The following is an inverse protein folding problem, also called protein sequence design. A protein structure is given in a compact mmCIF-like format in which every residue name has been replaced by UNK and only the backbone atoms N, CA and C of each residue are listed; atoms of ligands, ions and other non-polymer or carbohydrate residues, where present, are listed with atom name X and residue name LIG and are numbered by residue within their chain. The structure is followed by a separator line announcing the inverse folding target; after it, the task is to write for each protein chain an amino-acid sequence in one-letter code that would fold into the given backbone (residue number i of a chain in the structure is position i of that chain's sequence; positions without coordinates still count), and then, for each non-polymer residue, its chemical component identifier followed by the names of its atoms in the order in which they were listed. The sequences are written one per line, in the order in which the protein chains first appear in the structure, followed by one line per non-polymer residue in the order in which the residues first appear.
data_IF_728684936473
#
_entry.id   IF_728684936473
#
_cell.length_a   1.000
_cell.length_b   1.000
_cell.length_c   1.000
_cell.angle_alpha   90.00
_cell.angle_beta   90.00
_cell.angle_gamma   90.00
#
_symmetry.space_group_name_H-M   'P 1'
#
loop_
_entity.id
_entity.type
_entity.pdbx_description
1 polymer ?
#
# COMPACT_ATOMS: atom_id res chain seq x y z
N UNK A 1 -4.15 4.91 7.41
CA UNK A 1 -2.41 5.05 6.71
C UNK A 1 -1.83 4.28 8.09
N UNK A 2 -1.89 5.17 9.00
CA UNK A 2 -0.56 4.55 10.14
C UNK A 2 -0.99 2.65 10.56
N UNK A 3 -2.00 2.54 10.47
CA UNK A 3 -2.24 0.91 10.89
C UNK A 3 -2.37 0.56 10.02
N UNK A 4 -2.72 0.32 9.08
CA UNK A 4 -2.74 -0.41 7.46
C UNK A 4 -0.53 -0.41 7.06
N UNK A 5 -0.06 0.74 7.24
CA UNK A 5 2.08 0.50 7.05
C UNK A 5 2.09 -0.46 8.72
N UNK A 6 1.89 -0.37 9.37
CA UNK A 6 2.40 -1.01 10.89
C UNK A 6 1.84 -2.93 10.23
N UNK A 7 0.73 -3.26 9.41
CA UNK A 7 0.36 -4.23 9.48
C UNK A 7 1.23 -4.96 8.33
N UNK A 8 2.22 -3.69 7.22
CA UNK A 8 2.83 -4.16 6.28
C UNK A 8 4.29 -4.31 6.94
N UNK A 9 4.49 -3.52 7.82
CA UNK A 9 5.73 -3.85 8.74
C UNK A 9 6.16 -5.25 9.30
N UNK A 10 4.26 -5.60 10.36
CA UNK A 10 4.78 -7.08 10.69
C UNK A 10 4.71 -8.21 9.75
N UNK A 11 4.66 -8.36 8.68
CA UNK A 11 4.51 -9.01 7.64
C UNK A 11 6.15 -9.04 6.90
N UNK A 12 6.31 -8.09 6.60
CA UNK A 12 7.97 -7.65 6.65
C UNK A 12 8.97 -8.43 7.66
N UNK A 13 8.85 -8.01 8.76
CA UNK A 13 9.26 -8.71 10.46
C UNK A 13 9.54 -10.14 10.53
N UNK A 14 8.23 -10.66 10.14
CA UNK A 14 8.24 -12.31 9.78
C UNK A 14 8.98 -12.62 9.05
N UNK A 15 9.72 -12.36 7.94
CA UNK A 15 10.68 -13.06 7.68
C UNK A 15 12.29 -13.30 8.02
N UNK A 16 12.58 -12.55 9.54
CA UNK A 16 13.44 -12.49 10.44
C UNK A 16 13.09 -14.02 11.16
N UNK A 17 12.45 -14.17 11.84
CA UNK A 17 12.29 -15.58 12.39
C UNK A 17 11.35 -16.60 11.25
N UNK A 18 11.29 -17.05 10.60
CA UNK A 18 10.94 -17.85 9.34
C UNK A 18 10.12 -19.31 10.13
N UNK A 19 9.03 -18.74 10.42
CA UNK A 19 7.94 -19.76 11.47
C UNK A 19 6.98 -19.86 10.08
N UNK A 20 6.61 -21.01 9.82
CA UNK A 20 5.23 -21.18 9.12
C UNK A 20 4.24 -20.79 8.91
N UNK A 21 3.71 -20.60 10.32
CA UNK A 21 2.34 -20.34 10.95
C UNK A 21 2.05 -18.78 11.08
N UNK A 22 3.57 -17.93 11.61
CA UNK A 22 3.48 -16.67 11.79
C UNK A 22 3.55 -15.88 9.55
N UNK A 23 3.86 -16.42 8.96
CA UNK A 23 3.76 -16.10 7.58
C UNK A 23 1.96 -16.25 7.14
N UNK A 24 1.05 -17.34 7.59
CA UNK A 24 -0.11 -17.37 7.39
C UNK A 24 -0.75 -16.50 7.91
N UNK A 25 -0.72 -16.12 9.34
CA UNK A 25 -1.50 -14.96 10.15
C UNK A 25 -1.21 -13.33 9.65
N UNK A 26 -0.16 -13.06 9.71
CA UNK A 26 0.60 -11.70 8.84
C UNK A 26 0.01 -11.52 7.44
N UNK A 27 0.24 -12.83 6.64
CA UNK A 27 -0.53 -12.63 5.27
C UNK A 27 -1.97 -12.53 5.33
N UNK A 28 -2.20 -12.68 6.44
CA UNK A 28 -4.01 -12.94 6.77
C UNK A 28 -4.54 -10.95 7.05
N UNK A 29 -3.72 -10.72 8.23
CA UNK A 29 -3.33 -9.16 8.43
C UNK A 29 -2.65 -8.51 7.45
N UNK A 30 -1.67 -8.59 7.07
CA UNK A 30 -1.79 -7.58 5.38
C UNK A 30 -2.82 -7.46 4.52
N UNK A 31 -3.22 -8.28 4.43
CA UNK A 31 -5.16 -8.51 3.31
C UNK A 31 -5.60 -7.46 3.82
N UNK A 32 -6.35 -7.35 5.27
CA UNK A 32 -7.22 -6.52 5.61
C UNK A 32 -6.19 -5.21 5.89
N UNK A 33 -4.91 -4.76 6.65
CA UNK A 33 -4.37 -3.54 6.08
C UNK A 33 -4.24 -3.15 5.19
N UNK A 34 -4.19 -4.05 3.94
CA UNK A 34 -3.66 -3.22 2.63
C UNK A 34 -5.23 -2.68 2.58
N UNK A 35 -6.60 -3.05 2.44
CA UNK A 35 -7.82 -2.88 2.10
C UNK A 35 -8.17 -1.18 2.71
N UNK A 36 -7.88 -1.19 3.92
CA UNK A 36 -7.89 -0.86 5.11
C UNK A 36 -7.40 1.01 4.89
N UNK A 37 -5.83 0.48 4.05
CA UNK A 37 -5.09 1.79 3.67
C UNK A 37 -5.60 2.07 2.33
N UNK A 38 -5.83 1.27 1.25
CA UNK A 38 -6.39 1.84 0.18
C UNK A 38 -7.40 2.69 -0.05
N UNK A 39 -8.36 2.18 1.31
CA UNK A 39 -9.99 2.96 1.42
C UNK A 39 -9.61 4.34 1.92
N UNK A 40 -8.58 4.36 3.11
CA UNK A 40 -8.42 5.72 4.04
C UNK A 40 -7.99 6.61 2.89
N UNK A 41 -6.71 5.84 2.23
CA UNK A 41 -5.75 6.79 1.14
C UNK A 41 -6.38 7.66 -0.13
N UNK A 42 -7.87 6.29 -0.69
CA UNK A 42 -8.79 7.02 -1.31
C UNK A 42 -9.41 8.19 -0.79
N UNK A 43 -10.15 8.37 0.43
CA UNK A 43 -10.68 8.68 1.13
C UNK A 43 -10.06 10.48 1.39
N UNK A 44 -8.72 10.39 1.69
CA UNK A 44 -7.86 11.50 2.16
C UNK A 44 -7.43 12.20 0.72
N UNK A 45 -7.77 11.52 -0.28
CA UNK A 45 -7.36 12.28 -1.41
C UNK A 45 -8.27 12.99 -1.83
N UNK A 46 -9.57 12.59 -1.85
CA UNK A 46 -10.50 13.04 -2.05
C UNK A 46 -11.06 14.20 -1.25
N UNK A 47 -10.81 13.70 -0.06
CA UNK A 47 -11.01 15.19 0.97
C UNK A 47 -10.17 16.18 1.01
N UNK A 48 -8.81 16.16 0.09
CA UNK A 48 -8.10 17.27 0.22
C UNK A 48 -8.21 17.75 -1.46
N UNK A 49 -9.11 17.34 -1.63
CA UNK A 49 -9.28 17.79 -3.82
C UNK A 49 -10.18 18.13 -4.17
N UNK A 50 -10.34 19.42 -4.86
CA UNK A 50 -11.86 19.82 -5.66
C UNK A 50 -11.68 18.92 -6.51
N UNK A 51 -13.01 18.94 -7.26
CA UNK A 51 -13.45 18.44 -8.52
C UNK A 51 -12.56 19.10 -9.73
N UNK A 52 -12.07 19.97 -9.93
CA UNK A 52 -11.17 19.98 -11.11
C UNK A 52 -9.78 19.38 -10.47
N UNK A 53 -9.27 19.49 -9.56
CA UNK A 53 -7.88 19.59 -9.12
C UNK A 53 -7.61 17.84 -8.80
N UNK A 54 -8.92 16.79 -8.61
CA UNK A 54 -8.58 15.35 -8.49
C UNK A 54 -8.07 14.35 -9.59
N UNK A 55 -8.06 15.11 -10.59
CA UNK A 55 -7.56 14.37 -11.43
C UNK A 55 -6.27 14.14 -11.46
N UNK A 56 -5.61 15.67 -11.22
CA UNK A 56 -4.02 15.53 -11.37
C UNK A 56 -3.53 15.12 -10.54
N UNK A 57 -4.19 15.62 -8.61
CA UNK A 57 -3.03 14.92 -7.45
C UNK A 57 -3.45 12.92 -7.34
N UNK A 58 -4.53 12.81 -7.87
CA UNK A 58 -4.54 11.34 -8.41
C UNK A 58 -3.74 10.94 -9.33
N UNK A 59 -3.55 11.09 -9.91
CA UNK A 59 -2.35 10.86 -11.33
C UNK A 59 -1.41 10.82 -10.64
N UNK A 60 -0.55 11.81 -9.97
CA UNK A 60 0.30 12.28 -9.61
C UNK A 60 0.97 10.94 -8.64
N UNK A 61 -0.20 10.97 -7.60
CA UNK A 61 0.00 9.35 -6.50
C UNK A 61 0.45 8.27 -7.23
N UNK A 62 -0.34 8.01 -8.48
CA UNK A 62 -0.72 6.55 -9.57
C UNK A 62 1.28 6.75 -9.84
N UNK A 63 1.44 8.31 -10.61
CA UNK A 63 3.15 7.75 -11.34
C UNK A 63 3.49 7.73 -10.15
N UNK A 64 3.75 8.27 -8.86
CA UNK A 64 4.71 7.51 -8.23
C UNK A 64 4.50 6.35 -7.71
N UNK A 65 3.46 5.86 -7.22
CA UNK A 65 2.95 4.13 -6.90
C UNK A 65 3.50 3.87 -8.09
N UNK A 66 3.28 3.56 -9.59
CA UNK A 66 3.75 2.40 -10.48
C UNK A 66 5.17 3.02 -10.39
N UNK A 67 6.16 4.24 -9.97
CA UNK A 67 7.47 4.15 -9.99
C UNK A 67 7.91 3.21 -9.06
N UNK A 68 7.15 2.69 -8.21
CA UNK A 68 8.02 1.90 -6.84
C UNK A 68 7.84 0.84 -7.46
N UNK A 69 7.22 0.21 -8.27
CA UNK A 69 7.02 -0.89 -9.20
C UNK A 69 8.12 -1.09 -10.04
N UNK A 70 8.70 -0.21 -10.88
CA UNK A 70 8.98 0.63 -12.09
C UNK A 70 10.64 -0.46 -12.38
N UNK A 71 11.23 -1.68 -12.03
CA UNK A 71 12.05 -2.08 -12.21
C UNK A 71 12.21 -3.40 -13.27
N UNK A 72 11.15 -3.50 -13.58
CA UNK A 72 10.67 -5.04 -14.55
C UNK A 72 10.66 -5.08 -16.12
N UNK A 73 10.27 -3.77 -16.50
CA UNK A 73 10.27 -3.41 -18.05
C UNK A 73 11.35 -2.96 -19.17
N UNK A 74 12.52 -2.48 -18.46
CA UNK A 74 13.67 -2.24 -19.21
C UNK A 74 14.41 -3.31 -19.33
N UNK A 75 14.13 -4.84 -19.21
CA UNK A 75 15.31 -6.26 -19.04
C UNK A 75 14.68 -7.19 -19.95
N UNK A 76 13.87 -6.54 -21.20
CA UNK A 76 13.02 -7.21 -22.04
C UNK A 76 13.41 -6.46 -23.44
#
# INVERSE_FOLDING_TARGET
MFIGATTYFFYVFSFLLPMTWSFYLTSILLGFGAAILWTAEGAYMAANSDEHTTSRNTGIFWALFQSSSGRRIAMK
#
